data_IF_106574887631
#
_entry.id   IF_106574887631
#
_cell.length_a   1.000
_cell.length_b   1.000
_cell.length_c   1.000
_cell.angle_alpha   90.00
_cell.angle_beta   90.00
_cell.angle_gamma   90.00
#
_symmetry.space_group_name_H-M   'P 1'
#
loop_
_entity.id
_entity.type
_entity.pdbx_description
1 polymer ?
#
# COMPACT_ATOMS: atom_id res chain seq x y z
N UNK A 1 16.11 2.25 7.98
CA UNK A 1 14.79 1.23 7.65
C UNK A 1 14.25 0.73 8.91
N UNK A 2 12.73 0.91 9.19
CA UNK A 2 11.65 0.58 10.13
C UNK A 2 11.95 -0.50 9.61
N UNK A 3 11.31 -1.31 10.92
CA UNK A 3 11.61 -2.90 11.17
C UNK A 3 9.98 -3.28 10.21
N UNK A 4 10.19 -4.82 10.11
CA UNK A 4 9.11 -5.54 9.53
C UNK A 4 7.71 -5.63 10.64
N UNK A 5 6.81 -5.48 10.82
CA UNK A 5 6.17 -5.73 11.68
C UNK A 5 5.41 -6.86 11.26
N UNK A 6 4.94 -7.69 12.12
CA UNK A 6 4.41 -9.01 12.07
C UNK A 6 3.87 -9.61 12.78
N UNK A 7 2.58 -9.50 12.40
CA UNK A 7 1.15 -10.04 13.76
C UNK A 7 0.74 -11.37 13.24
N UNK A 8 -0.06 -11.92 14.08
CA UNK A 8 -0.64 -12.87 13.94
C UNK A 8 -1.66 -13.55 14.96
N UNK A 9 -3.33 -14.32 14.37
CA UNK A 9 -3.88 -14.74 14.99
C UNK A 9 -4.15 -16.55 15.58
N UNK A 10 -4.12 -17.20 16.20
CA UNK A 10 -3.75 -18.38 17.01
C UNK A 10 -5.05 -18.89 17.36
N UNK A 11 -6.25 -19.69 16.92
CA UNK A 11 -7.17 -19.99 17.86
C UNK A 11 -6.94 -20.95 19.49
N UNK A 12 -5.86 -21.31 19.21
CA UNK A 12 -5.51 -22.17 20.67
C UNK A 12 -4.18 -21.62 21.17
N UNK A 13 -3.72 -21.64 22.37
CA UNK A 13 -2.40 -21.30 23.06
C UNK A 13 -1.38 -21.91 21.88
N UNK A 14 -0.51 -20.97 22.04
CA UNK A 14 0.71 -21.08 20.87
C UNK A 14 1.64 -21.57 22.11
N UNK A 15 2.52 -22.50 22.08
CA UNK A 15 3.17 -22.78 22.50
C UNK A 15 5.31 -22.03 21.94
N UNK A 16 5.17 -21.94 20.64
CA UNK A 16 6.15 -21.94 19.96
C UNK A 16 6.00 -21.22 18.54
N UNK A 17 6.91 -20.40 17.73
CA UNK A 17 6.62 -20.03 16.35
C UNK A 17 7.81 -20.28 15.90
N UNK A 18 7.66 -20.69 14.33
CA UNK A 18 8.75 -19.95 13.46
C UNK A 18 8.31 -19.11 12.58
N UNK A 19 9.06 -18.05 11.88
CA UNK A 19 8.96 -17.46 10.50
C UNK A 19 9.73 -17.38 9.33
N UNK A 20 9.49 -17.90 8.43
CA UNK A 20 9.95 -17.65 7.54
C UNK A 20 10.25 -16.66 6.37
N UNK A 21 10.96 -15.99 5.20
CA UNK A 21 10.14 -15.18 3.82
C UNK A 21 10.91 -15.60 2.92
N UNK A 22 9.91 -16.01 1.77
CA UNK A 22 10.38 -16.54 0.45
C UNK A 22 10.39 -15.07 -0.71
N UNK A 23 10.92 -15.11 -1.92
CA UNK A 23 10.56 -14.62 -3.07
C UNK A 23 10.98 -16.05 -4.02
N UNK A 24 10.26 -16.27 -4.64
CA UNK A 24 10.66 -16.86 -6.01
C UNK A 24 10.70 -18.36 -5.67
N UNK A 25 10.31 -18.89 -4.18
CA UNK A 25 10.50 -20.19 -3.63
C UNK A 25 11.64 -20.13 -2.91
N UNK A 26 12.79 -19.54 -3.36
CA UNK A 26 14.52 -19.35 -2.10
C UNK A 26 13.77 -18.72 -0.92
N UNK A 27 14.32 -19.17 0.46
CA UNK A 27 14.27 -18.57 1.65
C UNK A 27 15.38 -17.59 1.76
N UNK A 28 14.59 -16.04 1.45
CA UNK A 28 15.30 -15.09 1.82
C UNK A 28 15.75 -14.71 3.48
N UNK A 29 15.03 -15.15 3.89
CA UNK A 29 14.85 -15.01 5.74
C UNK A 29 14.51 -16.49 6.40
N UNK A 30 14.94 -16.77 7.41
CA UNK A 30 14.78 -17.80 8.34
C UNK A 30 14.85 -17.55 9.45
N UNK A 31 13.65 -16.90 10.01
CA UNK A 31 14.30 -17.01 11.97
C UNK A 31 14.67 -18.25 13.09
N UNK A 32 15.03 -18.01 13.71
CA UNK A 32 14.86 -19.04 14.74
C UNK A 32 13.82 -19.32 15.12
N UNK A 33 13.48 -20.87 15.74
CA UNK A 33 12.31 -21.33 16.26
C UNK A 33 12.34 -20.80 18.04
N UNK A 34 11.00 -20.19 18.59
CA UNK A 34 10.52 -18.78 19.45
C UNK A 34 9.35 -19.61 20.16
N UNK A 35 10.14 -19.99 21.47
CA UNK A 35 9.09 -20.25 22.45
C UNK A 35 8.30 -19.12 23.32
N UNK A 36 7.41 -18.91 22.42
CA UNK A 36 6.64 -17.56 23.13
C UNK A 36 5.12 -18.15 22.91
N UNK A 37 4.47 -17.37 23.45
CA UNK A 37 2.79 -16.88 23.26
C UNK A 37 2.42 -15.62 22.43
N UNK A 38 3.57 -15.11 22.32
CA UNK A 38 3.32 -13.67 21.50
C UNK A 38 3.37 -13.89 20.72
N UNK A 39 2.39 -12.79 19.86
CA UNK A 39 1.52 -13.04 18.45
C UNK A 39 1.64 -11.91 17.49
N UNK A 40 3.06 -10.84 17.71
CA UNK A 40 3.79 -9.91 17.09
C UNK A 40 4.97 -9.99 17.29
N UNK A 41 5.38 -9.52 16.02
CA UNK A 41 7.75 -9.73 16.04
C UNK A 41 7.23 -8.16 14.95
N UNK A 42 9.02 -8.06 15.79
CA UNK A 42 9.31 -6.95 14.85
C UNK A 42 11.17 -7.68 14.56
N UNK A 43 11.20 -7.54 12.92
CA UNK A 43 12.45 -8.05 12.29
C UNK A 43 12.88 -6.80 12.04
N UNK A 44 14.15 -6.27 12.55
CA UNK A 44 15.35 -4.84 12.21
C UNK A 44 16.08 -5.40 11.35
N UNK A 45 16.51 -5.10 10.30
CA UNK A 45 17.93 -5.24 9.44
C UNK A 45 17.46 -5.86 8.49
N UNK A 46 16.25 -6.58 8.23
CA UNK A 46 16.04 -6.99 6.79
C UNK A 46 16.67 -6.69 5.26
N UNK A 47 17.25 -7.37 4.80
CA UNK A 47 17.10 -6.76 3.50
C UNK A 47 16.16 -7.68 2.10
N UNK A 48 15.60 -6.82 2.31
CA UNK A 48 14.60 -6.85 1.41
C UNK A 48 14.59 -6.57 -0.30
N UNK A 49 14.44 -6.53 -1.35
CA UNK A 49 14.09 -5.53 -2.55
C UNK A 49 12.91 -4.68 -2.28
N UNK A 50 13.62 -3.33 -3.25
CA UNK A 50 11.87 -2.32 -3.54
C UNK A 50 11.35 -2.97 -4.26
N UNK A 51 9.69 -2.98 -4.40
CA UNK A 51 8.39 -3.22 -5.13
C UNK A 51 8.62 -4.49 -5.72
N UNK A 52 8.71 -5.62 -4.90
CA UNK A 52 9.16 -6.85 -5.08
C UNK A 52 8.38 -7.66 -3.82
N UNK A 53 7.33 -8.98 -4.31
CA UNK A 53 6.69 -9.56 -3.97
C UNK A 53 7.54 -11.10 -3.41
N UNK A 54 6.72 -11.03 -1.98
CA UNK A 54 7.60 -12.21 -1.41
C UNK A 54 6.16 -12.85 -0.51
N UNK A 55 6.40 -14.12 0.19
CA UNK A 55 5.55 -14.98 1.04
C UNK A 55 5.91 -15.14 2.49
N UNK A 56 5.39 -14.37 3.58
CA UNK A 56 5.62 -14.24 4.79
C UNK A 56 5.27 -15.55 4.76
N UNK A 57 6.29 -17.28 5.36
CA UNK A 57 5.30 -18.24 5.73
C UNK A 57 5.57 -17.68 7.47
N UNK A 58 4.44 -18.79 8.31
CA UNK A 58 4.26 -18.85 9.29
C UNK A 58 4.33 -20.57 9.92
N UNK A 59 4.99 -21.05 11.16
CA UNK A 59 4.81 -22.49 11.62
C UNK A 59 4.59 -22.11 13.23
N UNK A 60 3.08 -22.32 13.93
CA UNK A 60 2.83 -22.07 15.12
C UNK A 60 3.08 -23.98 15.58
N UNK A 61 3.58 -24.00 16.37
CA UNK A 61 3.20 -25.34 17.52
C UNK A 61 2.01 -25.60 18.11
N UNK A 62 1.02 -26.20 18.99
CA UNK A 62 0.21 -25.41 20.04
C UNK A 62 -0.22 -26.92 20.17
N UNK A 63 0.01 -27.59 22.07
CA UNK A 63 -0.15 -28.75 21.95
C UNK A 63 0.22 -29.65 21.25
N UNK A 64 1.58 -30.11 21.03
CA UNK A 64 2.30 -31.02 20.33
C UNK A 64 2.01 -31.24 18.42
N UNK A 65 0.97 -30.23 18.24
CA UNK A 65 0.33 -30.05 16.76
C UNK A 65 1.22 -28.57 16.21
N UNK A 66 1.45 -29.05 15.18
CA UNK A 66 1.68 -27.82 14.31
C UNK A 66 0.82 -27.40 12.70
N UNK A 67 0.56 -26.28 13.13
CA UNK A 67 -0.07 -24.93 12.11
C UNK A 67 0.80 -24.69 11.46
N UNK A 68 0.28 -24.00 10.04
CA UNK A 68 0.79 -23.22 9.32
C UNK A 68 -0.03 -22.26 8.54
N UNK A 69 0.38 -21.18 8.30
CA UNK A 69 -0.33 -19.97 7.53
C UNK A 69 0.75 -18.94 6.57
N UNK A 70 0.29 -18.81 5.35
CA UNK A 70 1.00 -17.77 4.97
C UNK A 70 0.58 -16.69 4.25
N UNK A 71 1.21 -15.36 4.22
CA UNK A 71 0.50 -14.01 3.58
C UNK A 71 1.42 -13.53 2.21
N UNK A 72 1.50 -13.46 1.04
CA UNK A 72 1.49 -12.58 0.27
C UNK A 72 1.84 -11.39 0.86
N UNK A 73 2.71 -10.68 0.64
CA UNK A 73 2.99 -9.09 0.47
C UNK A 73 3.92 -8.89 -0.99
N UNK A 74 4.15 -7.02 -1.08
CA UNK A 74 4.89 -6.53 -1.74
C UNK A 74 5.49 -5.78 -0.96
N UNK A 75 6.78 -5.82 -1.26
CA UNK A 75 7.47 -3.83 -0.80
C UNK A 75 7.51 -3.04 -1.31
N UNK A 76 7.16 -1.84 -0.72
CA UNK A 76 7.09 -0.75 -1.26
C UNK A 76 8.69 0.09 -2.36
N UNK A 77 8.36 1.29 -2.58
CA UNK A 77 9.79 1.94 -2.94
C UNK A 77 10.46 1.96 -2.03
N UNK A 78 11.83 2.00 -2.48
CA UNK A 78 12.70 2.10 -1.06
C UNK A 78 13.79 3.12 -1.85
N UNK A 79 13.68 4.06 -1.22
CA UNK A 79 14.17 5.86 -1.82
C UNK A 79 13.21 6.30 -2.25
N UNK A 80 13.40 7.87 -3.49
CA UNK A 80 12.90 8.53 -3.37
C UNK A 80 11.49 8.55 -4.26
N UNK A 81 10.87 8.84 -3.79
CA UNK A 81 9.82 8.95 -4.90
C UNK A 81 9.44 10.09 -5.67
N UNK A 82 9.45 9.62 -7.06
CA UNK A 82 9.59 10.07 -8.56
C UNK A 82 8.64 11.00 -8.51
N UNK A 83 7.39 10.29 -8.37
CA UNK A 83 6.20 11.60 -8.60
C UNK A 83 6.28 13.03 -8.42
N UNK A 84 5.39 13.74 -9.07
CA UNK A 84 5.50 15.60 -8.85
C UNK A 84 4.28 15.27 -8.20
N UNK A 85 3.88 16.45 -7.21
CA UNK A 85 2.49 17.26 -7.25
C UNK A 85 2.12 17.74 -7.86
N UNK A 86 0.53 17.63 -8.31
CA UNK A 86 -0.08 18.51 -9.66
C UNK A 86 -1.35 18.62 -8.70
N UNK A 87 -1.46 19.95 -8.96
CA UNK A 87 -3.00 20.60 -8.51
C UNK A 87 -3.72 21.34 -9.64
N UNK A 88 -5.26 21.96 -9.55
CA UNK A 88 -6.23 22.22 -10.72
C UNK A 88 -5.61 23.96 -10.69
N UNK A 89 -4.47 24.40 -10.11
CA UNK A 89 -4.31 25.71 -9.78
C UNK A 89 -4.94 26.74 -9.51
N UNK A 90 -6.05 26.67 -8.66
CA UNK A 90 -7.28 27.19 -8.25
C UNK A 90 -6.20 27.96 -6.84
N UNK A 91 -6.42 29.69 -6.64
CA UNK A 91 -6.18 30.31 -5.89
C UNK A 91 -7.47 30.74 -5.24
N UNK A 92 -7.11 30.09 -4.02
CA UNK A 92 -7.67 30.91 -2.51
C UNK A 92 -7.41 32.00 -2.08
N UNK A 93 -8.38 33.24 -2.64
CA UNK A 93 -7.35 34.67 -1.79
C UNK A 93 -7.92 35.39 -0.73
N UNK A 94 -8.79 34.79 -0.47
CA UNK A 94 -9.57 35.28 0.79
C UNK A 94 -10.57 34.32 1.49
N UNK A 95 -10.38 34.16 2.88
CA UNK A 95 -10.83 33.12 3.72
C UNK A 95 -12.32 32.60 3.70
N UNK A 96 -13.24 33.75 3.18
CA UNK A 96 -14.61 33.14 2.81
C UNK A 96 -14.42 32.17 1.53
N UNK A 97 -13.38 32.28 0.66
CA UNK A 97 -13.69 31.22 -0.49
C UNK A 97 -13.39 30.27 0.40
N UNK A 98 -12.80 29.73 1.46
CA UNK A 98 -13.08 27.85 2.16
C UNK A 98 -13.89 27.93 2.31
N UNK A 99 -15.51 28.53 2.63
CA UNK A 99 -16.57 27.85 2.77
C UNK A 99 -17.71 28.21 1.67
N UNK A 100 -17.21 28.19 0.25
CA UNK A 100 -17.91 28.01 -0.81
C UNK A 100 -18.10 26.77 -1.52
N UNK A 101 -18.98 26.09 -1.38
CA UNK A 101 -19.36 24.85 -2.29
C UNK A 101 -18.61 25.08 -3.52
N UNK A 102 -18.13 24.01 -3.94
CA UNK A 102 -17.38 23.89 -4.97
C UNK A 102 -17.13 22.38 -5.34
N UNK A 103 -17.04 22.35 -6.74
CA UNK A 103 -16.64 20.83 -7.21
C UNK A 103 -15.47 20.43 -7.62
N UNK A 104 -15.60 19.06 -6.93
CA UNK A 104 -14.94 17.96 -6.89
C UNK A 104 -13.85 18.49 -8.53
N UNK A 105 -12.44 18.43 -8.09
CA UNK A 105 -11.31 18.43 -8.96
C UNK A 105 -11.08 17.11 -9.22
N UNK A 106 -11.29 16.84 -10.49
CA UNK A 106 -11.12 15.86 -11.16
C UNK A 106 -9.51 16.01 -12.16
N UNK A 107 -8.50 14.90 -11.69
CA UNK A 107 -7.11 15.02 -12.53
C UNK A 107 -7.57 14.09 -13.64
N UNK A 108 -6.87 14.31 -15.06
CA UNK A 108 -7.30 13.41 -15.73
C UNK A 108 -5.88 12.95 -16.85
N UNK A 109 -5.15 11.29 -17.14
CA UNK A 109 -4.33 10.93 -17.92
C UNK A 109 -4.76 10.30 -18.91
N UNK A 110 -4.69 10.39 -20.13
CA UNK A 110 -5.13 9.17 -21.10
C UNK A 110 -3.63 9.00 -21.50
N UNK A 111 -3.27 7.64 -21.67
CA UNK A 111 -2.26 7.12 -22.44
C UNK A 111 -2.56 5.66 -23.33
N UNK A 112 -1.57 5.35 -24.10
CA UNK A 112 -1.72 3.88 -24.84
C UNK A 112 -0.91 3.17 -24.56
N UNK A 113 -1.17 1.92 -24.42
CA UNK A 113 -0.05 0.66 -24.33
C UNK A 113 -0.02 -0.07 -24.98
N UNK A 114 1.38 -0.21 -25.80
CA UNK A 114 1.27 -1.19 -26.45
C UNK A 114 0.88 -2.77 -26.33
N UNK A 115 1.30 -3.24 -25.53
CA UNK A 115 0.38 -4.44 -24.95
C UNK A 115 -0.08 -4.74 -23.64
N UNK A 116 -0.68 -5.71 -22.99
CA UNK A 116 -1.35 -5.76 -21.78
C UNK A 116 -0.05 -5.93 -20.60
N UNK A 117 0.08 -5.20 -19.89
CA UNK A 117 1.13 -5.39 -18.77
C UNK A 117 0.96 -6.80 -17.74
N UNK A 118 1.97 -7.40 -17.92
CA UNK A 118 2.35 -8.40 -16.57
C UNK A 118 2.06 -8.09 -15.26
N UNK A 119 2.28 -6.75 -14.84
CA UNK A 119 2.50 -6.19 -14.02
C UNK A 119 2.02 -4.89 -13.86
N UNK A 120 1.38 -4.18 -13.18
CA UNK A 120 1.20 -2.68 -13.17
C UNK A 120 0.79 -2.41 -11.57
N UNK A 121 1.75 -1.36 -11.33
CA UNK A 121 1.64 -0.92 -9.67
C UNK A 121 1.22 0.90 -9.84
N UNK A 122 0.59 1.56 -9.24
CA UNK A 122 0.64 3.08 -8.86
C UNK A 122 0.56 3.03 -7.52
N UNK A 123 1.56 3.98 -7.29
CA UNK A 123 1.89 4.69 -6.22
C UNK A 123 1.60 6.27 -6.05
N UNK A 124 0.41 6.59 -4.98
CA UNK A 124 -0.34 7.68 -5.26
C UNK A 124 -0.03 7.92 -3.91
N UNK A 125 -0.30 9.20 -3.47
CA UNK A 125 -0.41 10.21 -2.02
C UNK A 125 -1.35 11.48 -2.86
N UNK A 126 -2.44 11.48 -1.70
CA UNK A 126 -3.40 13.11 -1.74
C UNK A 126 -3.02 13.44 -0.75
N UNK A 127 -3.04 14.68 -0.45
CA UNK A 127 -3.29 15.57 0.68
C UNK A 127 -4.45 15.87 0.79
N UNK A 128 -5.11 15.05 1.26
CA UNK A 128 -6.77 15.27 1.53
C UNK A 128 -7.68 13.62 1.18
N UNK A 129 -8.72 14.13 0.34
CA UNK A 129 -9.02 12.67 0.19
C UNK A 129 -8.79 12.50 -1.28
N UNK A 130 -8.76 11.45 -1.75
CA UNK A 130 -9.11 11.45 -3.24
C UNK A 130 -10.13 9.78 -3.64
N UNK A 131 -10.57 9.38 -4.97
CA UNK A 131 -11.21 8.50 -5.29
C UNK A 131 -10.45 8.25 -6.83
N UNK A 132 -9.36 6.66 -6.77
CA UNK A 132 -8.60 6.61 -8.27
C UNK A 132 -10.07 5.49 -8.83
N UNK A 133 -9.54 6.04 -9.98
CA UNK A 133 -10.57 5.52 -11.63
C UNK A 133 -9.58 5.11 -12.50
N UNK A 134 -9.44 3.93 -13.20
CA UNK A 134 -8.65 3.40 -14.27
C UNK A 134 -10.14 2.94 -15.64
N UNK A 135 -9.86 3.18 -16.43
CA UNK A 135 -11.20 3.05 -17.51
C UNK A 135 -12.16 2.97 -16.91
N UNK A 136 -12.81 4.06 -16.08
CA UNK A 136 -13.56 4.16 -15.78
C UNK A 136 -14.29 3.09 -14.53
N UNK A 137 -13.20 1.93 -13.90
CA UNK A 137 -13.60 1.64 -12.90
C UNK A 137 -13.28 2.20 -11.91
N UNK A 138 -13.83 2.00 -10.20
CA UNK A 138 -12.81 2.77 -9.25
C UNK A 138 -11.65 1.83 -8.77
N UNK A 139 -10.56 1.85 -8.48
CA UNK A 139 -9.39 1.43 -7.70
C UNK A 139 -9.22 1.13 -6.34
N UNK A 140 -9.36 0.32 -5.82
CA UNK A 140 -9.59 -0.14 -4.75
C UNK A 140 -10.98 -0.14 -4.20
N UNK A 141 -10.95 0.00 -2.29
CA UNK A 141 -12.63 -0.20 -1.86
C UNK A 141 -12.17 1.27 -0.75
N UNK A 142 -11.41 1.58 -0.01
CA UNK A 142 -10.99 2.16 0.66
C UNK A 142 -12.03 3.63 0.17
N UNK A 143 -12.70 3.99 1.30
CA UNK A 143 -13.71 5.43 1.53
C UNK A 143 -12.67 6.96 1.37
N UNK A 144 -11.73 6.42 2.27
CA UNK A 144 -11.04 7.85 2.70
C UNK A 144 -9.34 7.27 2.62
N UNK A 145 -8.66 7.42 1.63
CA UNK A 145 -7.53 7.79 1.20
C UNK A 145 -7.09 8.91 1.32
N UNK A 146 -5.58 9.34 1.39
CA UNK A 146 -4.75 8.54 2.12
C UNK A 146 -5.27 8.63 3.84
N UNK A 147 -4.80 7.51 4.72
CA UNK A 147 -4.34 7.92 6.13
C UNK A 147 -3.98 8.85 6.29
N UNK A 148 -4.41 9.65 7.72
CA UNK A 148 -3.56 11.31 7.77
C UNK A 148 -2.23 11.29 8.38
N UNK A 149 -1.45 11.73 8.33
CA UNK A 149 -0.34 11.56 9.16
C UNK A 149 0.22 13.20 9.11
N UNK A 150 1.10 13.53 10.09
CA UNK A 150 1.82 14.81 10.30
C UNK A 150 2.68 15.27 9.01
N UNK A 151 2.44 15.66 8.01
CA UNK A 151 3.17 15.96 6.74
C UNK A 151 4.30 17.06 7.38
N UNK A 152 4.85 17.15 7.95
CA UNK A 152 6.12 17.97 8.44
C UNK A 152 6.77 16.70 8.35
N UNK A 153 6.56 15.33 9.13
CA UNK A 153 7.33 14.16 9.56
C UNK A 153 7.57 13.56 8.33
N UNK A 154 6.25 13.13 7.74
CA UNK A 154 6.50 12.04 6.70
C UNK A 154 4.63 12.36 6.01
N UNK A 155 4.63 11.62 4.88
CA UNK A 155 3.30 11.08 3.70
C UNK A 155 3.12 9.71 3.75
N UNK A 156 2.06 9.20 4.08
CA UNK A 156 1.64 7.56 3.34
C UNK A 156 1.32 8.14 1.96
N UNK A 157 1.70 7.10 1.32
CA UNK A 157 1.37 6.74 0.19
C UNK A 157 0.49 5.30 -0.14
N UNK A 158 -0.14 5.10 -0.72
CA UNK A 158 -1.03 3.95 -1.13
C UNK A 158 -0.25 3.22 -2.67
N UNK A 159 -0.52 2.12 -2.36
CA UNK A 159 -0.35 0.83 -3.39
C UNK A 159 -1.63 0.25 -3.91
N UNK A 160 -1.68 0.36 -5.75
CA UNK A 160 -2.48 -0.60 -6.04
C UNK A 160 -1.71 -1.16 -7.21
N UNK A 161 -2.46 -2.65 -7.58
CA UNK A 161 -2.04 -3.52 -8.79
C UNK A 161 -3.37 -3.13 -9.76
N UNK A 162 -2.92 -2.48 -10.59
CA UNK A 162 -3.44 -2.17 -11.98
C UNK A 162 -3.80 -2.94 -13.35
N UNK A 163 -3.26 -4.29 -12.86
CA UNK A 163 -3.20 -5.14 -13.66
C UNK A 163 -4.52 -5.51 -14.56
N UNK A 164 -5.69 -5.73 -13.48
CA UNK A 164 -6.93 -6.10 -14.14
C UNK A 164 -8.19 -5.18 -15.06
N UNK A 165 -6.92 -3.36 -14.95
CA UNK A 165 -7.96 -2.24 -15.05
C UNK A 165 -7.62 -1.81 -16.62
N UNK A 166 -6.10 -2.40 -16.61
CA UNK A 166 -5.53 -1.86 -17.60
C UNK A 166 -5.67 -2.94 -19.33
N UNK A 167 -5.73 -2.26 -20.16
CA UNK A 167 -6.09 -2.80 -21.66
C UNK A 167 -4.70 -2.68 -22.54
N UNK A 168 -4.99 -3.17 -23.69
CA UNK A 168 -3.79 -2.96 -24.91
C UNK A 168 -4.90 -1.87 -25.45
N UNK A 169 -4.11 -0.62 -25.69
CA UNK A 169 -4.58 0.19 -26.16
C UNK A 169 -4.59 1.63 -25.69
N UNK A 170 -5.99 2.05 -25.55
CA UNK A 170 -6.06 3.69 -24.78
C UNK A 170 -6.39 3.09 -23.70
N UNK A 171 -5.71 3.98 -22.94
CA UNK A 171 -5.99 3.87 -21.40
C UNK A 171 -6.26 5.41 -20.63
N UNK A 172 -7.45 5.25 -20.40
CA UNK A 172 -7.85 6.72 -18.85
C UNK A 172 -7.68 6.29 -17.58
N UNK A 173 -6.36 6.98 -16.73
CA UNK A 173 -6.29 7.18 -15.28
C UNK A 173 -7.39 8.60 -14.92
N UNK A 174 -7.98 8.54 -14.20
CA UNK A 174 -8.32 10.30 -13.34
C UNK A 174 -8.48 9.81 -11.90
N UNK A 175 -8.18 10.97 -10.97
CA UNK A 175 -8.19 10.94 -9.71
C UNK A 175 -9.23 12.38 -9.58
N UNK A 176 -10.47 11.97 -8.87
CA UNK A 176 -11.18 12.74 -8.29
C UNK A 176 -10.67 13.19 -6.57
N UNK A 177 -10.33 14.62 -6.50
CA UNK A 177 -10.21 14.87 -5.38
C UNK A 177 -11.16 15.30 -3.92
N UNK A 178 -11.01 14.96 -3.06
CA UNK A 178 -11.93 15.75 -1.73
C UNK A 178 -11.04 16.28 -1.06
N UNK A 179 -11.83 17.41 -0.13
CA UNK A 179 -11.53 17.86 0.64
C UNK A 179 -11.07 17.04 1.68
N UNK A 180 -9.87 17.66 2.29
CA UNK A 180 -9.41 16.64 4.32
C UNK A 180 -8.70 17.68 4.64
N UNK A 181 -7.46 17.31 5.57
CA UNK A 181 -7.00 18.24 6.81
C UNK A 181 -5.95 19.13 5.68
N UNK A 182 -5.56 18.84 4.82
CA UNK A 182 -4.28 19.62 3.87
C UNK A 182 -5.21 21.13 3.51
N UNK A 183 -6.45 20.37 2.54
CA UNK A 183 -7.17 21.34 1.65
C UNK A 183 -8.99 21.32 2.46
N UNK A 184 -9.51 21.90 3.28
CA UNK A 184 -10.79 22.17 3.58
C UNK A 184 -11.44 22.84 3.16
#
# INVERSE_FOLDING_TARGET
>A
KFPLIISWSCNSRQDSYQISIEKDSDIVYKGEKVVSSDSIIFIENLNLEAETNYILKIEITSNSKVFYGDKKFRTGIFGEFLGKWISDDRKLEKEEDYYKERRNTILRKDFELKETPKEAFIYIVGLGYYNLYVNGKKVGNAELNTDWTNYSKGIFYDTYNLQEYLVQGENIVFVELGNGWYNP
#
